data_IF_016437518164
#
_entry.id   IF_016437518164
#
_cell.length_a   1.000
_cell.length_b   1.000
_cell.length_c   1.000
_cell.angle_alpha   90.00
_cell.angle_beta   90.00
_cell.angle_gamma   90.00
#
_symmetry.space_group_name_H-M   'P 1'
#
loop_
_entity.id
_entity.type
_entity.pdbx_description
1 polymer ?
#
# COMPACT_ATOMS: atom_id res chain seq x y z
N UNK A 1 20.50 -42.24 -8.75
CA UNK A 1 20.45 -40.42 -7.27
C UNK A 1 18.65 -40.29 -7.92
N UNK A 2 17.97 -40.90 -7.19
CA UNK A 2 16.48 -39.95 -6.59
C UNK A 2 17.28 -38.90 -6.16
N UNK A 3 16.72 -38.04 -6.89
CA UNK A 3 16.36 -36.45 -6.73
C UNK A 3 15.04 -36.50 -6.09
N UNK A 4 15.01 -36.51 -5.14
CA UNK A 4 13.70 -36.15 -4.31
C UNK A 4 13.17 -34.81 -4.45
N UNK A 5 12.52 -35.03 -4.89
CA UNK A 5 11.84 -33.21 -5.36
C UNK A 5 11.39 -32.55 -4.05
N UNK A 6 12.68 -31.65 -3.32
CA UNK A 6 12.33 -30.65 -2.62
C UNK A 6 10.44 -30.21 -2.52
N UNK A 7 9.37 -30.50 -1.99
CA UNK A 7 8.14 -29.98 -2.27
C UNK A 7 8.76 -28.67 -1.84
N UNK A 8 8.06 -27.47 -3.03
CA UNK A 8 8.41 -26.24 -2.92
C UNK A 8 7.49 -26.47 -1.93
N UNK A 9 8.27 -25.65 -0.60
CA UNK A 9 7.94 -25.58 0.50
C UNK A 9 7.51 -23.64 0.61
N UNK A 10 6.45 -23.04 0.96
CA UNK A 10 6.56 -21.46 0.96
C UNK A 10 7.27 -20.79 2.07
N UNK A 11 7.81 -20.23 1.81
CA UNK A 11 8.69 -19.39 2.84
C UNK A 11 7.66 -19.03 4.20
N UNK A 12 8.32 -19.35 5.33
CA UNK A 12 7.69 -19.23 6.66
C UNK A 12 6.65 -18.15 6.68
N UNK A 13 7.58 -16.64 6.20
CA UNK A 13 7.26 -15.28 6.32
C UNK A 13 6.29 -15.19 5.31
N UNK A 14 5.70 -15.67 4.49
CA UNK A 14 4.76 -15.87 3.65
C UNK A 14 3.63 -16.61 4.45
N UNK A 15 3.43 -17.71 5.07
CA UNK A 15 2.59 -18.12 5.98
C UNK A 15 2.27 -17.43 6.84
N UNK A 16 2.94 -16.80 7.18
CA UNK A 16 2.54 -15.67 8.34
C UNK A 16 1.81 -14.74 7.85
N UNK A 17 2.24 -14.13 6.98
CA UNK A 17 1.72 -13.03 6.57
C UNK A 17 0.21 -13.30 6.29
N UNK A 18 0.07 -14.32 5.45
CA UNK A 18 -1.33 -15.27 4.72
C UNK A 18 -2.16 -15.20 5.91
N UNK A 19 -1.56 -15.91 7.32
CA UNK A 19 -2.08 -16.20 8.44
C UNK A 19 -2.81 -15.13 8.80
N UNK A 20 -2.07 -14.35 8.83
CA UNK A 20 -2.36 -12.94 9.75
C UNK A 20 -3.57 -12.27 8.84
N UNK A 21 -3.25 -11.92 7.31
CA UNK A 21 -4.31 -11.34 6.35
C UNK A 21 -5.92 -12.07 6.71
N UNK A 22 -5.61 -13.36 6.51
CA UNK A 22 -7.32 -14.32 6.57
C UNK A 22 -7.69 -14.14 7.44
N UNK A 23 -7.00 -14.59 8.41
CA UNK A 23 -7.85 -14.58 9.81
C UNK A 23 -7.19 -14.11 11.10
N UNK A 24 -6.49 -13.34 11.03
CA UNK A 24 -6.38 -12.54 11.97
C UNK A 24 -6.97 -11.33 12.30
N UNK A 25 -7.55 -11.65 13.85
CA UNK A 25 -8.87 -10.78 14.84
C UNK A 25 -8.29 -9.31 15.50
N UNK A 26 -8.22 -8.08 14.63
CA UNK A 26 -8.18 -7.09 15.43
C UNK A 26 -9.34 -7.05 17.00
N UNK A 27 -8.95 -6.91 17.75
CA UNK A 27 -9.65 -7.30 18.91
C UNK A 27 -9.13 -5.43 20.14
N UNK A 28 -8.29 -4.43 19.11
CA UNK A 28 -7.58 -3.66 20.32
C UNK A 28 -8.73 -2.40 19.67
N UNK A 29 -9.34 -1.67 20.86
CA UNK A 29 -10.49 -0.55 20.48
C UNK A 29 -9.45 0.59 19.76
N UNK A 30 -8.34 0.71 20.30
CA UNK A 30 -7.60 2.16 20.43
C UNK A 30 -7.11 1.44 18.83
N UNK A 31 -6.68 0.66 18.27
CA UNK A 31 -6.61 0.60 16.95
C UNK A 31 -7.43 0.98 15.77
N UNK A 32 -9.02 0.15 16.09
CA UNK A 32 -9.81 0.73 15.44
C UNK A 32 -9.97 2.45 15.23
N UNK A 33 -9.89 2.92 16.38
CA UNK A 33 -10.09 4.54 16.76
C UNK A 33 -8.77 5.00 16.10
N UNK A 34 -7.95 4.39 15.91
CA UNK A 34 -6.76 5.07 15.24
C UNK A 34 -6.70 4.74 13.63
N UNK A 35 -7.02 3.94 13.36
CA UNK A 35 -7.36 3.79 11.94
C UNK A 35 -8.44 4.63 11.63
N UNK A 36 -9.53 4.75 12.53
CA UNK A 36 -10.02 6.07 12.18
C UNK A 36 -10.09 7.36 11.39
N UNK A 37 -8.54 7.69 12.83
CA UNK A 37 -8.30 9.08 12.18
C UNK A 37 -7.13 8.94 10.91
N UNK A 38 -6.45 7.63 10.71
CA UNK A 38 -5.57 7.59 9.36
C UNK A 38 -6.15 7.85 8.32
N UNK A 39 -7.54 7.33 8.48
CA UNK A 39 -8.43 7.65 6.89
C UNK A 39 -9.10 9.01 6.78
N UNK A 40 -9.48 9.48 8.15
CA UNK A 40 -9.94 10.94 7.72
C UNK A 40 -8.57 12.09 7.42
N UNK A 41 -7.47 11.67 8.00
CA UNK A 41 -6.42 12.43 8.12
C UNK A 41 -5.78 12.24 6.39
N UNK A 42 -5.62 11.20 6.18
CA UNK A 42 -4.84 10.27 4.69
C UNK A 42 -5.83 11.52 3.75
N UNK A 43 -7.48 10.71 3.87
CA UNK A 43 -7.79 11.36 3.01
C UNK A 43 -8.13 13.05 2.70
N UNK A 44 -8.25 13.85 3.74
CA UNK A 44 -7.79 15.09 3.93
C UNK A 44 -6.35 15.55 2.88
N UNK A 45 -5.55 14.84 3.33
CA UNK A 45 -4.27 15.10 2.55
C UNK A 45 -4.15 14.68 0.70
N UNK A 46 -5.03 14.00 0.25
CA UNK A 46 -5.84 13.44 -0.88
C UNK A 46 -6.57 14.79 -1.29
N UNK A 47 -7.29 15.28 -0.63
CA UNK A 47 -8.33 16.15 -1.27
C UNK A 47 -7.41 17.45 -1.18
N UNK A 48 -6.60 17.96 -0.57
CA UNK A 48 -4.99 18.99 -0.25
C UNK A 48 -4.73 18.80 -1.96
N UNK A 49 -4.18 17.15 -2.21
CA UNK A 49 -3.56 17.66 -3.22
C UNK A 49 -3.99 17.77 -4.74
N UNK A 50 -5.49 17.38 -4.96
CA UNK A 50 -5.89 17.72 -5.90
C UNK A 50 -5.82 19.68 -6.33
N UNK A 51 -5.50 20.42 -5.64
CA UNK A 51 -4.88 22.30 -5.95
C UNK A 51 -4.02 21.66 -6.57
N UNK A 52 -3.05 20.41 -6.92
CA UNK A 52 -1.36 20.82 -7.21
C UNK A 52 -1.91 20.62 -9.01
N UNK A 53 -1.45 20.62 -9.80
CA UNK A 53 -1.55 20.06 -11.39
C UNK A 53 -0.62 19.19 -11.72
N UNK A 54 0.59 19.40 -10.89
CA UNK A 54 1.52 18.34 -11.23
C UNK A 54 1.34 16.77 -10.50
N UNK A 55 0.07 17.05 -9.05
CA UNK A 55 -0.90 15.82 -9.11
C UNK A 55 -1.79 15.31 -10.25
N UNK A 56 -2.54 16.06 -10.48
CA UNK A 56 -3.72 15.76 -11.01
C UNK A 56 -3.67 15.40 -12.54
N UNK A 57 -2.47 15.88 -13.15
CA UNK A 57 -1.66 15.24 -14.50
C UNK A 57 -2.59 13.75 -14.48
N UNK A 58 -1.72 13.19 -13.19
CA UNK A 58 -1.48 11.86 -12.95
C UNK A 58 -3.51 11.09 -13.10
N UNK A 59 -4.07 11.50 -12.88
CA UNK A 59 -5.35 11.35 -12.60
C UNK A 59 -6.25 11.18 -13.31
N UNK A 60 -7.22 9.72 -13.68
CA UNK A 60 -8.08 9.68 -14.67
C UNK A 60 -7.76 8.32 -15.31
N UNK A 61 -8.69 8.03 -16.31
CA UNK A 61 -8.49 6.99 -16.76
C UNK A 61 -7.63 6.93 -17.93
N UNK A 62 -6.60 5.89 -18.38
CA UNK A 62 -5.71 5.77 -18.85
C UNK A 62 -6.04 6.13 -20.18
N UNK A 63 -7.40 5.47 -20.34
CA UNK A 63 -8.00 6.20 -22.16
C UNK A 63 -9.07 6.76 -21.87
N UNK A 64 -9.32 7.96 -22.42
CA UNK A 64 -10.53 9.21 -22.12
C UNK A 64 -11.56 8.37 -22.52
N UNK A 65 -12.82 8.73 -21.87
CA UNK A 65 -14.25 8.23 -21.97
C UNK A 65 -14.54 6.97 -21.66
N UNK A 66 -13.26 6.40 -21.13
CA UNK A 66 -13.98 4.30 -20.79
C UNK A 66 -14.70 4.87 -19.60
N UNK A 67 -15.09 3.96 -19.50
CA UNK A 67 -16.65 3.76 -19.08
C UNK A 67 -16.35 2.26 -18.17
N UNK A 68 -16.68 2.10 -16.82
CA UNK A 68 -15.81 1.10 -16.36
C UNK A 68 -17.33 0.63 -15.15
N UNK A 69 -18.52 -0.25 -15.39
CA UNK A 69 -19.45 -0.24 -14.80
C UNK A 69 -19.31 -0.70 -13.54
N UNK A 70 -20.39 -0.29 -12.24
CA UNK A 70 -19.52 -0.41 -10.87
C UNK A 70 -18.00 0.23 -10.54
N UNK A 71 -17.54 0.87 -11.56
CA UNK A 71 -16.15 1.34 -10.66
C UNK A 71 -15.94 2.18 -9.75
N UNK A 72 -14.34 1.79 -9.02
CA UNK A 72 -14.23 2.65 -7.77
C UNK A 72 -14.07 3.76 -8.21
N UNK A 73 -14.92 4.83 -7.09
CA UNK A 73 -14.25 6.13 -7.38
C UNK A 73 -13.37 6.77 -6.46
N UNK A 74 -12.57 7.44 -7.13
CA UNK A 74 -11.64 8.14 -6.73
C UNK A 74 -12.00 9.89 -5.58
N UNK A 75 -11.77 10.15 -4.48
CA UNK A 75 -12.72 10.95 -3.67
C UNK A 75 -11.87 12.19 -4.54
N UNK A 76 -13.07 13.06 -4.14
CA UNK A 76 -12.78 14.68 -4.34
C UNK A 76 -12.80 14.89 -6.30
N UNK A 77 -12.97 14.06 -6.99
CA UNK A 77 -12.90 13.40 -8.44
C UNK A 77 -14.65 13.32 -8.95
N UNK A 78 -14.51 13.39 -10.69
CA UNK A 78 -16.16 12.71 -10.90
C UNK A 78 -15.61 11.48 -11.42
N UNK A 79 -14.50 10.74 -11.02
CA UNK A 79 -13.98 9.54 -12.10
C UNK A 79 -14.80 8.08 -11.59
N UNK A 80 -14.73 7.04 -12.17
CA UNK A 80 -15.36 6.54 -12.27
C UNK A 80 -14.27 5.29 -12.62
N UNK A 81 -13.60 4.32 -12.11
CA UNK A 81 -12.11 3.72 -13.03
C UNK A 81 -12.40 2.45 -12.28
N UNK A 82 -11.09 1.18 -12.86
CA UNK A 82 -11.34 0.15 -12.75
C UNK A 82 -10.07 -0.06 -11.14
N UNK A 83 -10.51 -0.54 -10.38
CA UNK A 83 -10.01 -0.86 -9.15
C UNK A 83 -8.13 -0.33 -9.29
N UNK A 84 -7.51 -0.93 -10.31
CA UNK A 84 -6.17 -1.06 -10.27
C UNK A 84 -6.07 0.70 -10.37
N UNK A 85 -6.33 1.34 -11.38
CA UNK A 85 -6.70 3.32 -11.66
C UNK A 85 -7.04 3.81 -10.22
N UNK A 86 -7.99 3.37 -9.72
CA UNK A 86 -8.21 3.97 -8.66
C UNK A 86 -7.85 3.63 -7.20
N UNK A 87 -7.35 2.73 -7.21
CA UNK A 87 -6.16 2.93 -6.25
C UNK A 87 -5.11 3.55 -6.74
N UNK A 88 -3.93 3.59 -7.93
CA UNK A 88 -3.26 4.27 -8.24
C UNK A 88 -3.76 5.83 -7.84
N UNK A 89 -4.69 6.56 -8.67
CA UNK A 89 -5.68 7.66 -8.47
C UNK A 89 -5.20 8.16 -6.80
N UNK A 90 -5.71 7.53 -5.85
CA UNK A 90 -6.00 7.68 -4.37
C UNK A 90 -4.90 7.61 -3.50
N UNK A 91 -3.82 6.18 -4.06
CA UNK A 91 -2.41 6.28 -3.68
C UNK A 91 -1.24 7.67 -3.89
N UNK A 92 -1.44 8.08 -5.27
CA UNK A 92 -0.77 9.47 -5.36
C UNK A 92 -1.36 10.45 -4.78
N UNK A 93 -2.56 10.76 -4.92
CA UNK A 93 -3.01 11.70 -4.43
C UNK A 93 -2.50 11.90 -2.53
N UNK A 94 -3.06 10.83 -1.90
CA UNK A 94 -3.10 10.56 -0.32
C UNK A 94 -1.27 10.92 -0.03
N UNK A 95 -0.40 10.55 -0.86
CA UNK A 95 1.19 10.84 -0.38
C UNK A 95 2.03 11.98 -1.83
N UNK A 96 0.91 12.67 -2.22
CA UNK A 96 1.58 13.74 -3.05
C UNK A 96 2.48 14.87 -2.05
N UNK A 97 1.84 15.53 -1.23
CA UNK A 97 2.36 16.18 -0.18
C UNK A 97 3.32 16.11 0.73
N UNK A 98 3.42 14.41 0.80
CA UNK A 98 4.38 14.15 1.95
C UNK A 98 3.21 14.99 3.92
N UNK A 99 2.51 15.04 3.81
CA UNK A 99 1.67 15.22 5.20
C UNK A 99 1.36 14.17 6.12
N UNK A 100 0.43 12.90 4.87
CA UNK A 100 0.05 11.74 5.63
C UNK A 100 1.38 11.15 6.58
N UNK A 101 0.17 10.17 7.26
CA UNK A 101 0.82 9.38 8.37
C UNK A 101 2.94 8.69 8.64
N UNK A 102 3.32 8.15 9.30
CA UNK A 102 4.57 8.18 8.86
C UNK A 102 4.99 6.94 10.21
N UNK A 103 5.30 6.17 10.08
CA UNK A 103 6.37 4.66 10.73
C UNK A 103 8.20 4.90 10.54
N UNK A 104 8.04 5.38 11.79
CA UNK A 104 10.22 5.30 11.54
C UNK A 104 10.17 4.01 11.95
N UNK A 105 11.53 3.46 11.30
CA UNK A 105 11.74 2.30 11.78
C UNK A 105 13.05 1.78 11.67
N UNK A 106 13.74 0.62 11.09
CA UNK A 106 14.90 0.45 10.44
C UNK A 106 14.65 1.18 9.16
N UNK A 107 13.27 0.60 8.73
CA UNK A 107 12.86 0.93 7.31
C UNK A 107 11.60 2.18 7.76
N UNK A 108 11.80 3.21 7.07
CA UNK A 108 10.80 4.81 6.99
C UNK A 108 9.85 4.49 5.96
N UNK A 109 8.88 4.74 6.41
CA UNK A 109 7.85 4.60 5.57
C UNK A 109 6.34 5.29 5.66
N UNK A 110 5.37 5.48 5.34
CA UNK A 110 3.95 5.71 5.49
C UNK A 110 2.79 4.52 5.24
N UNK A 111 2.42 4.15 6.36
CA UNK A 111 1.36 3.21 6.28
C UNK A 111 -0.14 3.34 5.44
N UNK A 112 0.03 4.25 5.40
CA UNK A 112 -1.58 5.07 5.00
C UNK A 112 -1.61 4.90 3.21
N UNK A 113 -0.15 4.95 2.55
CA UNK A 113 -0.08 4.51 1.02
C UNK A 113 -0.97 3.44 0.63
N UNK A 114 -1.14 2.63 1.75
CA UNK A 114 -1.96 1.30 1.41
C UNK A 114 -3.47 1.41 1.01
N UNK A 115 -3.92 2.62 1.76
CA UNK A 115 -5.31 2.86 1.65
C UNK A 115 -5.66 3.19 0.23
N UNK A 116 -5.09 3.42 -0.94
CA UNK A 116 -5.25 3.16 -2.63
C UNK A 116 -5.34 1.86 -2.62
N UNK A 117 -4.84 0.87 -2.22
CA UNK A 117 -5.90 -0.62 -2.71
C UNK A 117 -7.06 -0.56 -2.17
N UNK A 118 -6.78 -0.41 -0.61
CA UNK A 118 -7.54 -1.15 0.39
C UNK A 118 -8.84 0.03 -0.19
N UNK A 119 -9.02 0.91 -0.43
CA UNK A 119 -9.94 2.03 -0.98
C UNK A 119 -10.62 1.64 -1.92
N UNK A 120 -9.73 1.59 -2.82
CA UNK A 120 -10.17 1.27 -4.27
C UNK A 120 -11.30 0.26 -4.39
N UNK A 121 -10.73 -1.12 -4.05
CA UNK A 121 -11.11 -2.59 -3.89
C UNK A 121 -12.10 -2.47 -3.11
N UNK A 122 -12.39 -2.50 -1.61
CA UNK A 122 -13.61 -1.45 -0.83
C UNK A 122 -14.82 -1.17 -1.40
N UNK A 123 -14.66 -0.36 -2.66
CA UNK A 123 -15.57 0.77 -3.13
C UNK A 123 -16.00 -0.02 -4.25
N UNK A 124 -15.27 -0.90 -5.29
CA UNK A 124 -15.72 -1.91 -5.99
C UNK A 124 -16.44 -3.08 -5.64
N UNK A 125 -15.70 -3.29 -4.47
CA UNK A 125 -16.54 -4.89 -4.26
C UNK A 125 -18.33 -4.10 -3.66
N UNK A 126 -18.38 -3.36 -3.21
CA UNK A 126 -19.52 -2.86 -2.37
C UNK A 126 -20.51 -2.73 -3.86
N UNK A 127 -19.85 -1.73 -4.59
CA UNK A 127 -20.73 -1.39 -5.53
C UNK A 127 -20.94 -3.01 -6.52
N UNK A 128 -20.37 -3.24 -6.71
CA UNK A 128 -20.77 -5.34 -7.18
C UNK A 128 -21.61 -5.64 -6.63
N UNK A 129 -21.00 -5.72 -5.30
CA UNK A 129 -22.11 -7.41 -4.31
C UNK A 129 -23.49 -6.40 -4.48
N UNK A 130 -23.86 -4.97 -4.16
CA UNK A 130 -25.00 -4.02 -4.23
C UNK A 130 -25.49 -3.92 -5.67
N UNK A 131 -24.76 -4.03 -7.08
CA UNK A 131 -25.78 -4.23 -8.19
C UNK A 131 -25.92 -6.15 -8.04
N UNK A 132 -25.01 -6.88 -7.53
CA UNK A 132 -25.90 -8.11 -7.46
C UNK A 132 -27.18 -8.66 -6.68
N UNK A 133 -27.81 -7.52 -5.92
CA UNK A 133 -28.32 -7.55 -4.76
C UNK A 133 -27.80 -8.59 -3.17
N UNK A 134 -26.53 -8.37 -2.83
CA UNK A 134 -25.72 -8.91 -1.88
C UNK A 134 -25.59 -7.83 -0.95
N UNK A 135 -25.02 -7.99 -0.13
CA UNK A 135 -24.57 -7.03 1.29
C UNK A 135 -23.49 -6.35 0.82
N UNK A 136 -23.25 -5.18 0.90
CA UNK A 136 -21.60 -4.07 0.92
C UNK A 136 -20.45 -4.43 1.85
N UNK A 137 -19.42 -3.92 1.65
CA UNK A 137 -18.41 -4.25 2.65
C UNK A 137 -19.30 -2.70 3.63
N UNK A 138 -18.66 -3.05 4.85
CA UNK A 138 -18.69 -1.80 5.72
C UNK A 138 -17.68 -1.16 5.83
N UNK A 139 -17.68 0.11 6.42
CA UNK A 139 -16.46 1.38 7.06
C UNK A 139 -15.69 0.10 7.85
N UNK A 140 -16.12 -0.55 8.81
CA UNK A 140 -15.38 -1.11 10.01
C UNK A 140 -14.78 -2.54 9.14
N UNK A 141 -15.09 -3.20 7.93
CA UNK A 141 -13.88 -3.89 7.15
C UNK A 141 -12.85 -3.21 6.84
N UNK A 142 -13.55 -1.88 6.04
CA UNK A 142 -12.08 -0.94 5.94
C UNK A 142 -11.09 -0.90 6.93
N UNK A 143 -11.42 -0.41 7.88
CA UNK A 143 -10.90 0.02 9.18
C UNK A 143 -9.93 -1.55 9.46
N UNK A 144 -10.23 -2.38 9.64
CA UNK A 144 -10.09 -3.38 9.97
C UNK A 144 -8.35 -3.77 9.05
N UNK A 145 -9.07 -3.71 7.49
CA UNK A 145 -7.63 -3.61 6.32
C UNK A 145 -7.19 -2.64 6.62
N UNK A 146 -7.16 -1.25 6.93
CA UNK A 146 -6.00 -0.40 7.40
C UNK A 146 -4.89 -0.94 8.60
N UNK A 147 -5.59 -1.42 9.52
CA UNK A 147 -4.65 -1.94 10.80
C UNK A 147 -3.76 -3.15 10.12
N UNK A 148 -4.39 -4.12 9.46
CA UNK A 148 -3.36 -4.99 9.06
C UNK A 148 -2.43 -4.51 7.82
N UNK A 149 -2.89 -3.59 7.11
CA UNK A 149 -1.86 -3.25 6.17
C UNK A 149 -0.63 -2.41 6.71
N UNK A 150 -1.35 -2.12 8.32
CA UNK A 150 0.10 -1.17 8.95
C UNK A 150 0.68 -2.05 10.02
N UNK A 151 -0.03 -3.27 10.58
CA UNK A 151 0.68 -4.23 10.45
C UNK A 151 1.79 -5.27 9.90
N UNK A 152 1.36 -5.33 8.65
CA UNK A 152 2.62 -6.04 8.28
C UNK A 152 3.21 -4.91 7.54
N UNK A 153 3.06 -4.31 7.18
CA UNK A 153 4.53 -3.34 6.54
C UNK A 153 5.30 -2.26 7.83
N UNK A 154 4.32 -2.42 8.48
CA UNK A 154 5.36 -1.59 10.25
C UNK A 154 6.17 -2.78 10.86
N UNK A 155 5.84 -4.03 11.05
CA UNK A 155 6.50 -5.02 11.31
C UNK A 155 7.85 -5.32 10.54
N UNK A 156 7.35 -5.50 8.92
CA UNK A 156 8.65 -5.61 8.34
C UNK A 156 9.70 -4.61 8.39
N UNK A 157 8.99 -3.15 8.34
CA UNK A 157 9.99 -2.34 8.50
C UNK A 157 11.56 -2.33 9.63
N UNK A 158 10.27 -2.70 10.90
CA UNK A 158 10.98 -2.62 12.31
C UNK A 158 12.43 -3.38 12.36
N UNK A 159 13.08 -4.40 11.27
CA UNK A 159 14.13 -4.69 11.42
C UNK A 159 14.62 -4.71 10.16
N UNK A 160 14.28 -4.45 9.21
CA UNK A 160 14.74 -4.47 7.88
C UNK A 160 14.78 -3.52 7.23
N UNK A 161 16.44 -3.15 6.44
CA UNK A 161 16.73 -2.14 5.64
C UNK A 161 16.67 -2.06 4.42
N UNK A 162 15.20 -1.90 3.20
CA UNK A 162 15.78 -1.79 1.76
C UNK A 162 16.63 -0.77 1.37
N UNK A 163 16.76 0.19 2.44
CA UNK A 163 17.34 1.83 1.71
C UNK A 163 18.91 1.28 1.72
N UNK A 164 19.71 0.41 2.38
CA UNK A 164 20.97 0.26 3.07
C UNK A 164 21.14 -0.73 1.56
N UNK A 165 19.94 -1.35 0.88
CA UNK A 165 20.22 -2.46 -0.09
C UNK A 165 20.14 -1.72 -1.49
N UNK A 166 19.81 -0.01 -1.55
CA UNK A 166 19.23 0.63 -2.71
C UNK A 166 17.76 0.35 -3.40
N UNK A 167 17.06 -0.41 -2.52
CA UNK A 167 15.68 -0.62 -2.84
C UNK A 167 14.70 0.69 -2.31
N UNK A 168 13.60 0.71 -2.82
CA UNK A 168 12.60 1.88 -2.24
C UNK A 168 11.95 1.12 -0.95
N UNK A 169 11.47 1.46 -0.20
CA UNK A 169 10.26 0.89 0.90
C UNK A 169 9.15 0.41 0.41
N UNK A 170 8.32 1.30 -0.52
CA UNK A 170 7.24 0.90 -1.24
C UNK A 170 7.03 -0.73 -1.78
N UNK A 171 8.40 -1.10 -1.77
CA UNK A 171 8.00 -3.05 -1.64
C UNK A 171 7.38 -2.93 -0.38
N UNK A 172 7.61 -2.70 0.59
CA UNK A 172 6.09 -2.98 1.77
C UNK A 172 5.33 -2.64 1.62
N UNK A 173 4.55 -1.68 0.83
CA UNK A 173 3.30 -1.21 0.18
C UNK A 173 3.02 -2.22 -0.60
N UNK A 174 3.72 -2.77 -1.47
CA UNK A 174 3.10 -3.68 -2.22
C UNK A 174 2.74 -4.91 -1.53
N UNK A 175 3.48 -5.29 -0.77
CA UNK A 175 3.46 -7.01 0.38
C UNK A 175 1.77 -6.62 0.97
N UNK A 176 2.01 -5.49 1.70
CA UNK A 176 1.30 -5.20 2.77
C UNK A 176 -0.21 -5.30 1.80
N UNK A 177 -0.48 -4.28 1.01
CA UNK A 177 -1.50 -4.08 0.21
C UNK A 177 -1.81 -5.44 -0.81
N UNK A 178 -0.70 -6.01 -0.86
CA UNK A 178 -1.13 -7.25 -2.33
C UNK A 178 -1.72 -8.33 -0.78
N UNK A 179 -1.70 -8.35 -0.03
CA UNK A 179 -2.34 -10.05 1.31
C UNK A 179 -3.68 -9.25 1.59
N UNK A 180 -3.76 -8.00 2.31
CA UNK A 180 -4.92 -7.35 2.93
C UNK A 180 -5.85 -7.66 1.27
N UNK A 181 -5.83 -7.10 0.66
CA UNK A 181 -6.37 -6.81 -0.88
C UNK A 181 -7.21 -8.42 -1.44
N UNK A 182 -6.24 -9.22 -1.88
CA UNK A 182 -6.15 -10.62 -1.66
C UNK A 182 -7.37 -10.89 -0.93
N UNK A 183 -6.97 -11.46 0.34
CA UNK A 183 -8.28 -11.36 1.37
C UNK A 183 -9.33 -10.64 1.60
N UNK A 184 -9.16 -9.36 1.00
CA UNK A 184 -10.69 -8.58 0.92
C UNK A 184 -11.54 -9.05 -0.11
N UNK A 185 -11.07 -9.59 -1.41
CA UNK A 185 -11.33 -10.60 -2.62
C UNK A 185 -11.90 -11.37 -2.56
N UNK A 186 -11.69 -12.18 -1.12
CA UNK A 186 -11.91 -13.94 -0.33
C UNK A 186 -11.26 -14.72 -0.64
N UNK A 187 -9.95 -14.15 -1.35
CA UNK A 187 -8.90 -15.29 -1.06
C UNK A 187 -8.49 -16.34 -0.04
N UNK A 188 -8.02 -17.46 -0.59
CA UNK A 188 -7.92 -18.11 0.82
C UNK A 188 -6.33 -17.81 1.01
N UNK A 189 -5.88 -18.54 2.10
CA UNK A 189 -4.49 -18.34 2.65
C UNK A 189 -3.27 -19.03 1.71
N UNK A 190 -3.44 -20.03 0.85
CA UNK A 190 -3.07 -19.97 -0.34
C UNK A 190 -2.92 -19.13 -1.26
N UNK A 191 -3.63 -18.66 -1.44
CA UNK A 191 -4.14 -17.52 -2.74
C UNK A 191 -3.56 -16.30 -2.61
N UNK A 192 -3.38 -16.09 -1.04
CA UNK A 192 -2.40 -14.66 -0.72
C UNK A 192 -0.92 -15.20 -0.50
N UNK A 193 -0.69 -16.13 -0.15
CA UNK A 193 0.77 -16.82 -0.06
C UNK A 193 1.33 -16.72 -1.93
N UNK A 194 0.89 -17.41 -2.75
CA UNK A 194 0.66 -17.04 -4.11
C UNK A 194 0.91 -15.35 -4.59
N UNK A 195 -0.04 -14.55 -4.30
CA UNK A 195 0.21 -13.26 -4.54
C UNK A 195 1.34 -12.56 -4.06
N UNK A 196 1.23 -12.78 -2.19
CA UNK A 196 3.11 -12.48 -1.86
C UNK A 196 3.66 -12.96 -2.30
N UNK A 197 4.06 -14.11 -3.10
CA UNK A 197 5.13 -14.34 -3.75
C UNK A 197 5.47 -14.06 -4.95
N UNK A 198 4.47 -13.81 -6.03
CA UNK A 198 4.33 -12.49 -6.84
C UNK A 198 5.10 -10.66 -6.38
N UNK A 199 4.31 -10.51 -5.36
CA UNK A 199 4.93 -9.28 -5.22
C UNK A 199 6.41 -9.12 -4.68
N UNK A 200 6.97 -9.99 -4.31
CA UNK A 200 8.43 -10.48 -3.65
C UNK A 200 9.01 -10.34 -4.82
N UNK A 201 8.53 -11.28 -5.88
CA UNK A 201 9.65 -11.99 -7.24
C UNK A 201 9.03 -10.68 -8.19
N UNK A 202 8.22 -9.76 -8.06
CA UNK A 202 7.92 -8.33 -8.80
C UNK A 202 9.01 -7.54 -8.45
N UNK A 203 9.09 -6.77 -9.43
CA UNK A 203 10.47 -5.37 -9.53
C UNK A 203 10.15 -4.65 -8.17
N UNK A 204 11.26 -4.53 -7.85
CA UNK A 204 11.30 -3.91 -5.99
C UNK A 204 12.13 -2.15 -7.29
N UNK A 205 11.59 -0.71 -6.84
CA UNK A 205 12.30 0.15 -6.91
C UNK A 205 13.03 0.45 -6.98
N UNK A 206 14.36 1.64 -7.17
CA UNK A 206 15.95 1.89 -6.81
C UNK A 206 14.99 3.07 -5.90
N UNK A 207 15.18 3.22 -4.87
CA UNK A 207 15.45 4.51 -3.94
C UNK A 207 16.13 5.87 -4.28
N UNK A 208 16.56 5.88 -5.76
CA UNK A 208 16.96 6.83 -6.46
C UNK A 208 16.00 7.30 -7.61
N UNK A 209 15.33 8.40 -7.43
CA UNK A 209 14.83 9.32 -8.53
C UNK A 209 15.49 9.93 -8.82
N UNK A 210 16.09 9.90 -10.13
CA UNK A 210 17.17 10.77 -10.54
C UNK A 210 16.43 12.07 -11.16
N UNK A 211 16.69 12.82 -9.65
CA UNK A 211 16.36 14.37 -9.99
C UNK A 211 17.76 14.84 -10.63
N UNK A 212 17.74 15.41 -11.48
CA UNK A 212 19.07 16.23 -12.11
C UNK A 212 19.74 17.10 -11.01
N UNK A 213 19.03 17.30 -10.35
CA UNK A 213 19.22 18.51 -9.47
C UNK A 213 19.95 17.95 -7.54
N UNK A 214 19.89 16.72 -7.80
CA UNK A 214 20.23 16.74 -6.25
C UNK A 214 21.54 15.69 -6.37
N UNK A 215 22.58 15.42 -7.63
CA UNK A 215 23.79 15.51 -7.63
C UNK A 215 24.60 16.17 -7.30
N UNK A 216 24.27 18.05 -7.31
CA UNK A 216 25.81 18.79 -6.65
C UNK A 216 25.72 19.13 -5.47
N UNK A 217 24.51 18.85 -4.32
CA UNK A 217 24.39 19.07 -2.86
C UNK A 217 25.44 17.84 -2.20
N UNK A 218 25.57 16.38 -2.59
CA UNK A 218 25.79 15.54 -1.50
C UNK A 218 27.51 15.24 -1.22
N UNK A 219 28.46 16.21 -2.02
CA UNK A 219 29.52 15.91 -1.55
C UNK A 219 29.65 16.93 -0.16
N UNK A 220 29.53 17.48 -0.19
CA UNK A 220 29.68 18.36 1.28
C UNK A 220 28.81 17.93 2.63
N UNK A 221 27.90 17.60 2.56
CA UNK A 221 27.42 16.91 3.95
C UNK A 221 28.32 15.75 5.04
N UNK A 222 28.52 14.43 4.11
CA UNK A 222 29.12 13.38 4.32
C UNK A 222 30.41 13.61 4.94
N UNK A 223 31.30 14.29 4.55
CA UNK A 223 32.48 14.78 4.88
C UNK A 223 32.93 15.68 6.32
N UNK A 224 31.56 16.23 6.28
CA UNK A 224 31.71 16.99 7.85
C UNK A 224 31.16 15.94 9.58
N UNK A 225 30.58 14.63 9.04
CA UNK A 225 30.24 14.32 10.52
C UNK A 225 31.25 13.39 11.10
N UNK A 226 32.30 12.60 9.66
CA UNK A 226 33.02 11.88 10.50
C UNK A 226 34.35 12.17 11.27
N UNK A 227 34.68 13.50 11.19
CA UNK A 227 35.40 14.51 11.68
C UNK A 227 34.98 14.60 13.13
N UNK A 228 33.58 14.69 13.64
CA UNK A 228 33.51 14.89 15.38
C UNK A 228 33.45 13.73 16.13
N UNK A 229 34.05 12.45 15.27
CA UNK A 229 33.67 10.87 16.52
C UNK A 229 35.25 10.56 17.05
N UNK A 230 36.39 11.55 16.91
CA UNK A 230 37.40 11.15 17.29
C UNK A 230 37.68 12.05 18.11
#
# INVERSE_FOLDING_TARGET
MNKTAVANQTDQLLEEIAAYAVDGEITSKEAIETARYVLIDTLGCGMLALNFPECTKHLGPIVPGTVVPNGARVPGTSFVLDPVQAAFDIGCMIRWLDYNDTWLAQEWGHPSDNLGGILAVSDYISRTRLANGEEPLTMNDVLHAIVKAHEIQGVLALENCLNRNGLDHVLFVKVATSAVVCAMLGGTKEEVQHVLSQAFVDNSLLGRIATPQTQDRGNHGQQGMQQAAE
#
